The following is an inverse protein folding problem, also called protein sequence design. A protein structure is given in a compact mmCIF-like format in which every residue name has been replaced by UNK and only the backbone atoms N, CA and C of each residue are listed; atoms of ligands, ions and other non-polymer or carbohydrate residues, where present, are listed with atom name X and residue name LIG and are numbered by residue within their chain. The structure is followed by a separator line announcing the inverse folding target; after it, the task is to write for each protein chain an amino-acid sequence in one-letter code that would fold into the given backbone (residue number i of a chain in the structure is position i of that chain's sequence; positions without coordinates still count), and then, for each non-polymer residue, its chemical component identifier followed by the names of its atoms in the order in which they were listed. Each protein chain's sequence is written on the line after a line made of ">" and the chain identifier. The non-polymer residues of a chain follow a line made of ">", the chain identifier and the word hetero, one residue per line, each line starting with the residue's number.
data_IF_096115311093
#
_entry.id   IF_096115311093
#
_cell.length_a   1.000
_cell.length_b   1.000
_cell.length_c   1.000
_cell.angle_alpha   90.00
_cell.angle_beta   90.00
_cell.angle_gamma   90.00
#
_symmetry.space_group_name_H-M   'P 1'
#
loop_
_entity.id
_entity.type
_entity.pdbx_description
1 polymer ?
#
# COMPACT_ATOMS: atom_id res chain seq x y z
N UNK A 1 -19.11 1.85 -6.57
CA UNK A 1 -19.44 3.32 -7.11
C UNK A 1 -18.34 4.34 -7.10
N UNK A 2 -18.19 4.59 -6.14
CA UNK A 2 -17.13 5.82 -6.11
C UNK A 2 -15.76 5.52 -6.51
N UNK A 3 -15.40 4.63 -6.27
CA UNK A 3 -14.20 3.93 -7.25
C UNK A 3 -14.15 3.96 -8.98
N UNK A 4 -15.28 3.31 -9.39
CA UNK A 4 -16.02 3.58 -10.76
C UNK A 4 -15.64 5.19 -11.28
N UNK A 5 -16.45 5.80 -10.42
CA UNK A 5 -16.49 7.64 -10.58
C UNK A 5 -14.81 8.17 -10.92
N UNK A 6 -13.67 7.46 -9.56
CA UNK A 6 -12.52 7.81 -9.77
C UNK A 6 -12.13 7.93 -10.60
N UNK A 7 -12.12 6.35 -11.45
CA UNK A 7 -11.03 5.96 -12.86
C UNK A 7 -11.41 6.56 -13.71
N UNK A 8 -12.97 7.32 -13.75
CA UNK A 8 -13.10 7.89 -15.13
C UNK A 8 -12.92 9.31 -14.57
N UNK A 9 -13.10 10.22 -13.37
CA UNK A 9 -12.71 11.47 -13.44
C UNK A 9 -11.22 11.30 -13.24
N UNK A 10 -10.49 10.69 -12.69
CA UNK A 10 -8.90 10.79 -12.65
C UNK A 10 -8.08 11.25 -14.05
N UNK A 11 -8.48 10.28 -14.88
CA UNK A 11 -8.29 9.91 -16.26
C UNK A 11 -8.31 11.45 -16.98
N UNK A 12 -9.27 12.47 -16.79
CA UNK A 12 -9.98 13.41 -17.20
C UNK A 12 -9.45 14.74 -16.40
N UNK A 13 -9.17 14.62 -15.38
CA UNK A 13 -8.56 15.82 -13.81
C UNK A 13 -10.35 15.96 -13.97
N UNK A 14 -11.55 15.91 -13.63
CA UNK A 14 -12.54 15.84 -13.51
C UNK A 14 -12.89 15.55 -12.10
N UNK A 15 -12.50 16.81 -11.08
CA UNK A 15 -12.99 16.66 -9.80
C UNK A 15 -14.77 16.75 -9.11
N UNK A 16 -14.96 17.73 -10.47
CA UNK A 16 -16.69 17.63 -9.70
C UNK A 16 -17.62 16.98 -10.07
N UNK A 17 -16.84 15.59 -10.93
CA UNK A 17 -17.52 14.26 -11.30
C UNK A 17 -17.54 13.01 -10.36
N UNK A 18 -16.40 13.54 -9.30
CA UNK A 18 -15.64 13.05 -8.55
C UNK A 18 -16.23 13.41 -6.54
N UNK A 19 -16.59 14.51 -7.01
CA UNK A 19 -16.84 15.31 -5.71
C UNK A 19 -18.29 14.75 -4.98
N UNK A 20 -19.17 14.02 -5.53
CA UNK A 20 -20.76 13.77 -5.22
C UNK A 20 -20.37 12.47 -4.04
N UNK A 21 -20.19 11.23 -4.94
CA UNK A 21 -19.65 10.50 -5.10
C UNK A 21 -18.63 9.99 -3.56
N UNK A 22 -17.69 11.04 -3.28
CA UNK A 22 -16.71 10.66 -2.97
C UNK A 22 -17.16 11.48 -1.20
N UNK A 23 -18.34 12.93 -1.00
CA UNK A 23 -19.03 13.49 -0.15
C UNK A 23 -19.90 12.20 0.04
N UNK A 24 -20.50 11.23 -0.49
CA UNK A 24 -21.11 10.33 0.27
C UNK A 24 -20.54 9.04 1.37
N UNK A 25 -19.32 8.72 0.46
CA UNK A 25 -18.42 7.98 1.36
C UNK A 25 -17.66 8.50 2.71
N UNK A 26 -17.28 9.32 2.43
CA UNK A 26 -16.95 10.13 3.22
C UNK A 26 -17.89 10.28 4.69
N UNK A 27 -19.46 10.71 4.34
CA UNK A 27 -20.39 10.54 5.02
C UNK A 27 -20.56 9.02 5.64
N UNK A 28 -20.92 7.77 5.15
CA UNK A 28 -20.83 7.01 5.47
C UNK A 28 -19.80 6.49 6.55
N UNK A 29 -18.42 7.15 6.31
CA UNK A 29 -17.66 6.82 7.02
C UNK A 29 -17.67 7.23 8.26
N UNK A 30 -18.06 8.47 8.36
CA UNK A 30 -18.38 9.39 9.48
C UNK A 30 -19.52 8.25 10.57
N UNK A 31 -20.12 8.14 10.04
CA UNK A 31 -21.42 7.26 10.64
C UNK A 31 -20.95 5.63 10.93
N UNK A 32 -20.59 5.19 10.42
CA UNK A 32 -19.40 4.00 10.84
C UNK A 32 -18.45 3.92 11.89
N UNK A 33 -17.78 5.09 11.71
CA UNK A 33 -16.84 5.71 12.62
C UNK A 33 -17.30 5.83 14.24
N UNK A 34 -18.85 6.91 14.25
CA UNK A 34 -19.23 7.12 14.92
C UNK A 34 -19.88 5.61 15.71
N UNK A 35 -20.39 4.85 15.02
CA UNK A 35 -21.27 3.89 15.90
C UNK A 35 -20.27 2.89 16.23
N UNK A 36 -19.06 2.58 15.81
CA UNK A 36 -17.74 2.10 16.36
C UNK A 36 -17.42 2.58 17.50
N UNK A 37 -17.25 3.68 17.20
CA UNK A 37 -16.62 4.49 18.49
C UNK A 37 -17.57 4.18 19.96
N UNK A 38 -19.02 4.45 19.78
CA UNK A 38 -19.53 4.07 21.21
C UNK A 38 -20.04 3.09 20.97
N UNK A 39 -19.90 1.84 20.09
CA UNK A 39 -19.61 0.26 20.94
C UNK A 39 -18.20 -0.49 21.33
N UNK A 40 -17.38 0.59 21.14
CA UNK A 40 -16.03 0.32 21.68
C UNK A 40 -15.48 1.53 22.94
N UNK A 41 -16.23 2.33 23.03
CA UNK A 41 -15.55 3.26 23.85
C UNK A 41 -14.78 4.32 23.55
N UNK A 42 -14.37 4.17 21.96
CA UNK A 42 -12.97 5.20 21.24
C UNK A 42 -13.49 6.75 20.53
N UNK A 43 -12.82 7.14 20.62
CA UNK A 43 -12.58 8.30 19.77
C UNK A 43 -12.96 8.04 18.60
N UNK A 44 -14.35 8.32 17.51
CA UNK A 44 -14.13 7.80 16.09
C UNK A 44 -13.23 7.38 15.42
N UNK A 45 -12.45 8.18 15.03
CA UNK A 45 -10.82 7.68 14.29
C UNK A 45 -10.12 6.98 14.99
N UNK A 46 -9.81 6.68 16.30
CA UNK A 46 -8.97 5.32 16.81
C UNK A 46 -9.79 3.86 16.97
N UNK A 47 -11.20 4.18 16.78
CA UNK A 47 -12.48 2.86 16.40
C UNK A 47 -11.80 2.50 14.78
N UNK A 48 -11.86 3.35 13.99
CA UNK A 48 -11.40 3.15 12.77
C UNK A 48 -9.52 3.02 12.84
N UNK A 49 -8.68 3.19 13.58
CA UNK A 49 -7.81 2.52 13.22
C UNK A 49 -7.66 1.22 14.12
N UNK A 50 -8.15 1.13 15.05
CA UNK A 50 -8.41 -0.22 15.85
C UNK A 50 -8.38 -1.44 15.09
N UNK A 51 -9.15 -1.39 13.87
CA UNK A 51 -9.57 -2.18 12.51
C UNK A 51 -8.30 -2.33 11.83
N UNK A 52 -7.02 -1.56 11.63
CA UNK A 52 -6.13 -1.93 11.13
C UNK A 52 -4.97 -2.26 11.63
N UNK A 53 -4.96 -1.46 13.06
CA UNK A 53 -3.87 -1.83 14.03
C UNK A 53 -4.42 -2.06 15.53
N UNK A 54 -4.72 -2.88 15.95
CA UNK A 54 -5.41 -3.20 17.04
C UNK A 54 -4.90 -2.65 18.13
N UNK A 55 -5.38 -2.15 19.38
CA UNK A 55 -4.86 -1.24 20.65
C UNK A 55 -4.14 -0.12 20.20
N UNK A 56 -4.07 0.10 18.98
CA UNK A 56 -3.39 1.73 18.92
C UNK A 56 -4.64 2.56 18.50
N UNK A 57 -3.25 4.14 19.26
CA UNK A 57 -4.09 5.41 19.54
C UNK A 57 -3.78 6.48 18.61
N UNK A 58 -4.46 7.14 18.29
CA UNK A 58 -3.78 8.33 17.60
C UNK A 58 -2.84 9.48 18.53
N UNK A 59 -3.10 8.93 19.36
CA UNK A 59 -2.51 10.08 20.19
C UNK A 59 -1.18 8.87 20.30
N UNK A 60 -0.76 7.67 20.72
CA UNK A 60 0.58 6.99 20.30
C UNK A 60 1.44 7.65 18.67
N UNK A 61 -0.02 7.79 17.75
CA UNK A 61 0.93 7.54 16.38
C UNK A 61 1.52 8.95 16.23
N UNK A 62 0.71 10.33 16.53
CA UNK A 62 1.11 11.39 17.18
C UNK A 62 2.56 11.97 17.47
N UNK A 63 2.61 10.98 18.96
CA UNK A 63 3.65 11.00 19.44
C UNK A 63 5.34 10.46 18.40
N UNK A 64 4.76 9.73 17.73
CA UNK A 64 5.91 9.11 17.02
C UNK A 64 6.19 10.22 15.43
N UNK A 65 4.86 10.83 15.33
CA UNK A 65 4.84 11.46 13.98
C UNK A 65 5.57 13.16 14.47
N UNK A 66 5.40 13.22 15.38
CA UNK A 66 5.88 14.61 16.09
C UNK A 66 7.17 14.85 16.34
N UNK A 67 7.73 13.51 16.43
CA UNK A 67 9.60 12.94 16.40
C UNK A 67 9.95 12.94 15.13
N UNK A 68 9.48 12.54 13.97
CA UNK A 68 9.68 12.56 12.75
C UNK A 68 9.57 14.04 12.07
N UNK A 69 8.81 14.33 12.79
CA UNK A 69 8.68 15.82 11.83
C UNK A 69 9.80 17.10 12.46
N UNK A 70 10.24 16.43 13.75
CA UNK A 70 11.47 17.60 14.17
C UNK A 70 12.44 17.01 13.21
N UNK A 71 12.72 15.52 13.01
CA UNK A 71 13.84 15.26 12.74
C UNK A 71 13.97 15.03 11.07
N UNK A 72 13.38 14.79 10.27
CA UNK A 72 13.26 14.55 8.96
C UNK A 72 13.40 16.03 8.25
N UNK A 73 12.79 16.60 8.20
CA UNK A 73 13.30 18.44 7.45
C UNK A 73 14.90 18.67 7.78
N UNK A 74 15.64 18.47 8.37
CA UNK A 74 16.89 19.01 8.79
C UNK A 74 17.84 17.79 8.30
N UNK A 75 17.08 16.83 8.42
CA UNK A 75 17.81 15.40 7.89
C UNK A 75 17.94 15.48 6.31
N UNK A 76 17.13 15.69 5.87
CA UNK A 76 16.91 15.62 4.17
C UNK A 76 17.44 17.40 3.69
N UNK A 77 17.78 18.05 4.50
CA UNK A 77 18.46 19.27 3.98
C UNK A 77 19.53 18.98 4.02
N UNK A 78 20.99 18.76 4.85
CA UNK A 78 21.74 17.49 4.98
C UNK A 78 22.20 16.69 3.90
N UNK A 79 21.19 15.96 3.25
CA UNK A 79 21.22 14.84 2.51
C UNK A 79 21.25 15.45 1.11
N UNK A 80 20.35 16.41 1.06
CA UNK A 80 20.41 17.33 -0.36
C UNK A 80 21.50 17.81 -0.65
N UNK A 81 21.96 18.64 0.27
CA UNK A 81 24.10 19.18 0.19
C UNK A 81 24.69 18.30 -0.02
N UNK A 82 24.69 17.03 0.06
CA UNK A 82 25.76 16.29 0.05
C UNK A 82 25.79 15.53 -1.10
N UNK A 83 24.06 15.04 -1.83
CA UNK A 83 23.99 14.10 -2.83
C UNK A 83 24.22 14.54 -3.74
N UNK A 84 24.58 13.89 -5.06
CA UNK A 84 24.59 14.53 -6.32
C UNK A 84 23.96 13.97 -6.68
N UNK A 85 22.87 15.49 -7.48
CA UNK A 85 21.84 14.90 -8.57
C UNK A 85 22.06 13.58 -9.19
N UNK A 86 21.20 12.73 -9.18
CA UNK A 86 20.86 11.40 -9.54
C UNK A 86 20.44 11.51 -11.07
N UNK A 87 21.73 11.34 -12.04
CA UNK A 87 21.29 11.15 -13.24
C UNK A 87 19.98 10.28 -13.61
N UNK A 88 18.92 10.94 -14.64
CA UNK A 88 17.88 10.60 -14.62
C UNK A 88 18.12 9.24 -15.85
N UNK A 89 17.23 8.02 -15.63
CA UNK A 89 17.59 6.72 -16.43
C UNK A 89 16.35 7.42 -17.62
N UNK A 90 17.25 7.13 -18.70
CA UNK A 90 17.11 8.00 -20.53
C UNK A 90 16.36 6.55 -21.21
N UNK A 91 15.72 6.43 -21.44
CA UNK A 91 15.51 5.36 -23.01
C UNK A 91 13.91 4.89 -22.80
N UNK A 92 13.22 4.19 -23.56
CA UNK A 92 12.30 3.75 -23.68
C UNK A 92 12.56 1.95 -23.13
N UNK A 93 11.40 1.90 -22.60
CA UNK A 93 11.18 0.64 -21.62
C UNK A 93 9.66 0.00 -21.53
N UNK A 94 10.43 -1.16 -22.45
CA UNK A 94 8.74 -1.86 -23.09
C UNK A 94 8.30 -2.66 -21.77
N UNK A 95 6.76 -2.46 -21.39
CA UNK A 95 5.98 -3.17 -20.60
C UNK A 95 6.36 -4.26 -20.04
N UNK A 96 6.70 -5.14 -21.39
CA UNK A 96 6.51 -6.75 -21.17
C UNK A 96 8.15 -6.60 -20.86
N UNK A 97 8.95 -6.26 -21.06
CA UNK A 97 10.54 -5.83 -20.25
C UNK A 97 10.55 -5.58 -19.05
N UNK A 98 9.83 -4.91 -18.83
CA UNK A 98 9.42 -4.17 -17.08
C UNK A 98 8.66 -5.49 -16.21
N UNK A 99 7.67 -6.33 -17.07
CA UNK A 99 6.97 -7.37 -16.52
C UNK A 99 7.95 -8.42 -16.08
N UNK A 100 8.34 -8.48 -17.10
CA UNK A 100 9.34 -9.73 -16.90
C UNK A 100 11.13 -9.26 -15.92
N UNK A 101 11.16 -8.47 -15.80
CA UNK A 101 12.19 -7.97 -14.63
C UNK A 101 11.01 -8.00 -13.17
N UNK A 102 10.04 -7.61 -13.73
CA UNK A 102 9.31 -7.73 -12.18
C UNK A 102 9.27 -9.22 -11.54
N UNK A 103 9.13 -10.16 -12.49
CA UNK A 103 8.90 -11.48 -12.05
C UNK A 103 10.17 -11.65 -11.77
N UNK A 104 11.24 -11.92 -12.20
CA UNK A 104 12.58 -12.40 -11.93
C UNK A 104 13.05 -11.71 -10.48
N UNK A 105 12.68 -10.47 -10.49
CA UNK A 105 12.51 -9.77 -8.81
C UNK A 105 11.78 -10.87 -7.65
N UNK A 106 10.86 -11.14 -8.16
CA UNK A 106 9.97 -11.87 -7.22
C UNK A 106 10.56 -13.23 -6.98
N UNK A 107 10.78 -14.08 -8.37
CA UNK A 107 11.31 -15.72 -7.99
C UNK A 107 12.34 -15.38 -7.40
N UNK A 108 13.23 -14.07 -7.24
CA UNK A 108 14.54 -13.70 -6.60
C UNK A 108 14.21 -13.97 -5.25
N UNK A 109 13.12 -13.14 -4.63
CA UNK A 109 12.48 -12.98 -3.27
C UNK A 109 11.89 -14.08 -2.88
N UNK A 110 11.77 -14.94 -3.24
CA UNK A 110 10.98 -16.14 -2.97
C UNK A 110 9.51 -16.18 -3.35
N UNK A 111 9.07 -15.16 -3.94
CA UNK A 111 7.41 -15.41 -4.18
C UNK A 111 7.08 -16.84 -4.85
N UNK A 112 6.45 -17.13 -4.35
CA UNK A 112 5.76 -18.58 -5.06
C UNK A 112 4.71 -18.36 -5.95
N UNK A 113 4.81 -18.47 -7.29
CA UNK A 113 3.64 -18.22 -8.04
C UNK A 113 2.45 -19.55 -8.21
N UNK A 114 2.61 -20.50 -8.06
CA UNK A 114 1.88 -21.58 -7.78
C UNK A 114 0.97 -20.81 -6.97
N UNK A 115 1.03 -19.75 -6.04
CA UNK A 115 0.51 -19.52 -5.38
C UNK A 115 -0.29 -18.29 -5.33
N UNK A 116 0.32 -17.53 -6.32
CA UNK A 116 0.19 -16.24 -6.98
C UNK A 116 0.49 -15.68 -7.63
N UNK A 117 0.40 -14.41 -8.44
CA UNK A 117 0.81 -13.75 -9.88
C UNK A 117 0.32 -12.16 -10.08
N UNK A 118 1.47 -12.02 -10.47
CA UNK A 118 1.45 -10.23 -10.87
C UNK A 118 0.41 -9.90 -12.22
N UNK A 119 -0.30 -9.24 -12.13
CA UNK A 119 -1.14 -8.27 -13.01
C UNK A 119 -1.07 -6.97 -13.34
N UNK A 120 -2.05 -6.46 -14.29
CA UNK A 120 -1.39 -4.69 -14.41
C UNK A 120 -2.52 -4.22 -13.99
N UNK A 121 -2.41 -3.17 -13.54
CA UNK A 121 -4.03 -2.18 -12.43
C UNK A 121 -3.84 -0.79 -12.86
N UNK A 122 -4.53 -0.18 -12.75
CA UNK A 122 -4.44 1.84 -12.61
C UNK A 122 -3.78 1.80 -11.07
N UNK A 123 -4.11 0.85 -10.25
CA UNK A 123 -3.10 1.21 -8.90
C UNK A 123 -2.38 -0.03 -8.53
N UNK A 124 -1.24 0.14 -8.01
CA UNK A 124 -0.49 -0.84 -7.64
C UNK A 124 -0.93 -1.19 -6.09
N UNK A 125 -1.59 -2.98 -5.92
CA UNK A 125 -1.85 -3.37 -5.03
C UNK A 125 -1.56 -4.91 -4.63
N UNK A 126 -1.73 -5.07 -3.23
CA UNK A 126 -1.41 -6.71 -2.92
C UNK A 126 -2.51 -6.84 -2.21
N UNK A 127 -2.88 -8.04 -2.68
CA UNK A 127 -4.51 -8.84 -2.66
C UNK A 127 -4.91 -9.84 -2.63
N UNK A 128 -5.44 -10.60 -1.56
CA UNK A 128 -6.22 -12.08 -1.97
C UNK A 128 -5.68 -13.00 -0.36
N UNK A 129 -5.75 -14.09 -0.62
CA UNK A 129 -4.67 -15.11 0.53
C UNK A 129 -3.95 -15.49 0.29
N UNK A 130 -3.81 -16.04 1.28
CA UNK A 130 -2.42 -17.11 1.45
C UNK A 130 -1.57 -18.09 0.19
N UNK A 131 -2.57 -18.41 -0.13
CA UNK A 131 -2.66 -19.46 -1.23
C UNK A 131 -3.43 -19.12 -2.79
N UNK A 132 -3.71 -17.67 -2.77
CA UNK A 132 -3.56 -16.79 -4.09
C UNK A 132 -3.38 -15.34 -3.92
N UNK A 133 -2.37 -15.03 -3.64
CA UNK A 133 -2.01 -13.46 -3.57
C UNK A 133 -1.75 -12.71 -4.67
N UNK A 134 -2.82 -11.88 -5.03
CA UNK A 134 -2.39 -10.95 -6.26
C UNK A 134 -1.84 -10.13 -5.96
N UNK A 135 -0.42 -9.69 -6.49
CA UNK A 135 -0.02 -8.11 -6.80
C UNK A 135 -0.48 -7.58 -8.12
N UNK A 136 -0.69 -6.35 -7.95
CA UNK A 136 -0.79 -5.36 -9.30
C UNK A 136 0.45 -4.48 -9.61
N UNK A 137 0.56 -3.99 -10.83
CA UNK A 137 1.54 -2.88 -10.86
C UNK A 137 1.14 -1.77 -12.13
N UNK A 138 1.78 -0.76 -12.37
CA UNK A 138 1.40 0.00 -13.84
C UNK A 138 2.49 0.17 -14.04
N UNK A 139 2.76 -0.20 -16.10
CA UNK A 139 3.72 0.15 -16.05
C UNK A 139 4.13 1.69 -17.19
N UNK A 140 5.24 2.40 -16.98
CA UNK A 140 5.46 3.35 -17.56
C UNK A 140 6.74 2.90 -18.26
N UNK A 141 6.48 3.50 -20.02
CA UNK A 141 7.83 3.13 -20.74
C UNK A 141 8.65 4.05 -20.38
N UNK A 142 8.50 5.73 -20.01
CA UNK A 142 9.91 6.34 -19.46
C UNK A 142 10.01 5.79 -18.26
N UNK A 143 9.24 5.92 -17.49
CA UNK A 143 9.81 5.70 -15.51
C UNK A 143 9.79 4.23 -15.54
N UNK A 144 10.86 3.40 -15.78
CA UNK A 144 11.22 2.10 -15.20
C UNK A 144 10.75 1.31 -13.59
N UNK A 145 11.61 2.84 -12.74
CA UNK A 145 11.55 2.29 -11.80
C UNK A 145 10.16 2.81 -10.88
N UNK A 146 9.38 3.45 -11.42
CA UNK A 146 7.96 3.63 -10.62
C UNK A 146 7.22 2.11 -10.69
N UNK A 147 7.42 1.46 -11.41
CA UNK A 147 7.06 -0.07 -11.84
C UNK A 147 7.15 -1.06 -10.97
N UNK A 148 8.97 -0.87 -11.03
CA UNK A 148 9.78 -2.11 -9.99
C UNK A 148 9.64 -1.61 -8.62
N UNK A 149 9.83 -0.76 -8.36
CA UNK A 149 9.40 -0.01 -6.85
C UNK A 149 8.21 -0.42 -6.42
N UNK A 150 7.14 -0.31 -7.12
CA UNK A 150 5.74 -1.04 -7.02
C UNK A 150 5.89 -2.19 -6.70
N UNK A 151 6.41 -3.40 -7.68
CA UNK A 151 6.44 -4.45 -7.51
C UNK A 151 6.87 -5.22 -6.50
N UNK A 152 8.28 -4.52 -5.84
CA UNK A 152 8.88 -5.02 -4.77
C UNK A 152 8.39 -4.35 -3.35
N UNK A 153 7.47 -3.19 -3.37
CA UNK A 153 6.86 -3.07 -2.14
C UNK A 153 5.75 -4.12 -2.23
N UNK A 154 5.07 -4.30 -3.31
CA UNK A 154 3.42 -5.58 -3.06
C UNK A 154 4.53 -7.06 -3.11
N UNK A 155 5.31 -7.11 -3.30
CA UNK A 155 6.00 -8.32 -3.44
C UNK A 155 6.60 -8.67 -1.64
N UNK A 156 6.99 -7.86 -0.54
CA UNK A 156 6.85 -7.62 0.60
C UNK A 156 5.87 -8.12 1.15
N UNK A 157 4.78 -7.36 0.87
CA UNK A 157 2.71 -7.78 1.38
C UNK A 157 2.82 -9.11 1.04
N UNK A 158 3.00 -9.49 -0.26
CA UNK A 158 2.94 -11.19 -0.85
C UNK A 158 3.60 -11.69 -0.19
N UNK A 159 4.91 -11.29 0.28
CA UNK A 159 5.83 -12.61 1.12
C UNK A 159 4.96 -13.01 2.42
N UNK A 160 4.84 -11.58 3.35
CA UNK A 160 4.27 -11.98 4.53
C UNK A 160 2.37 -12.93 3.88
N UNK A 161 2.39 -12.56 3.22
CA UNK A 161 0.70 -13.46 3.26
C UNK A 161 1.33 -14.91 3.11
N UNK A 162 2.21 -15.06 2.06
CA UNK A 162 2.54 -16.33 1.21
C UNK A 162 3.02 -17.03 2.64
N UNK A 163 4.06 -16.42 3.83
CA UNK A 163 4.05 -16.86 4.96
C UNK A 163 3.79 -17.41 6.14
N UNK A 164 2.16 -16.53 5.48
CA UNK A 164 1.33 -17.08 7.33
C UNK A 164 1.14 -18.48 7.77
N UNK A 165 0.84 -18.54 9.15
CA UNK A 165 0.73 -20.32 9.13
C UNK A 165 -0.17 -21.26 8.11
N UNK A 166 0.00 -21.93 7.86
CA UNK A 166 -1.02 -22.82 6.74
C UNK A 166 -1.66 -23.64 7.73
N UNK A 167 -1.55 -24.14 9.19
CA UNK A 167 -2.30 -24.96 10.19
C UNK A 167 -3.41 -23.83 10.26
N UNK A 168 -3.44 -22.88 10.85
CA UNK A 168 -4.14 -21.70 10.75
C UNK A 168 -5.03 -21.17 9.74
N UNK A 169 -5.02 -21.35 8.95
CA UNK A 169 -5.90 -21.00 7.33
C UNK A 169 -7.32 -21.04 7.61
N UNK A 170 -7.81 -19.58 7.47
CA UNK A 170 -9.39 -19.46 7.88
C UNK A 170 -9.68 -19.16 9.41
N UNK A 171 -8.46 -19.35 10.18
CA UNK A 171 -8.62 -18.74 11.30
C UNK A 171 -8.56 -17.37 11.43
N UNK A 172 -8.80 -16.33 12.42
CA UNK A 172 -8.13 -15.30 12.89
C UNK A 172 -6.87 -15.41 13.41
N UNK A 173 -6.16 -16.16 13.98
CA UNK A 173 -4.91 -16.26 14.77
C UNK A 173 -3.92 -16.60 13.41
N UNK A 174 -4.36 -17.29 12.42
CA UNK A 174 -3.96 -17.55 10.96
C UNK A 174 -3.59 -15.94 10.02
N UNK A 175 -4.25 -15.04 10.14
CA UNK A 175 -4.32 -13.77 9.31
C UNK A 175 -3.39 -13.15 9.73
N UNK A 176 -2.92 -11.58 8.84
CA UNK A 176 -2.50 -10.72 9.22
C UNK A 176 -2.59 -9.68 10.35
N UNK A 177 -1.84 -9.67 11.36
CA UNK A 177 -2.67 -8.68 12.26
C UNK A 177 -2.29 -7.38 12.49
N UNK A 178 -1.81 -7.21 11.42
CA UNK A 178 -1.96 -5.45 12.05
C UNK A 178 -1.16 -5.07 10.86
N UNK A 179 -1.61 -3.88 9.96
CA UNK A 179 -0.72 -2.82 9.15
C UNK A 179 0.68 -2.45 9.59
N UNK A 180 0.87 -2.75 10.73
CA UNK A 180 2.43 -1.79 11.03
C UNK A 180 3.45 -2.90 10.75
N UNK A 181 3.08 -4.02 11.11
CA UNK A 181 4.02 -4.97 10.45
C UNK A 181 3.79 -5.49 9.16
N UNK A 182 2.66 -5.70 8.85
CA UNK A 182 2.45 -5.80 7.13
C UNK A 182 3.28 -4.68 6.19
N UNK A 183 3.00 -3.75 6.69
CA UNK A 183 3.57 -2.90 5.95
C UNK A 183 5.54 -2.81 6.33
N UNK A 184 5.87 -2.81 7.09
CA UNK A 184 7.48 -3.08 7.11
C UNK A 184 7.61 -4.30 6.66
N UNK A 185 7.05 -5.48 5.97
CA UNK A 185 7.34 -6.09 5.24
C UNK A 185 7.77 -5.48 3.68
N UNK A 186 6.91 -4.77 3.51
CA UNK A 186 7.07 -4.08 2.20
C UNK A 186 7.87 -2.87 1.75
N UNK A 187 8.32 -2.02 2.85
CA UNK A 187 9.38 -1.78 3.24
C UNK A 187 10.79 -2.05 3.22
N UNK A 188 10.74 -3.38 3.60
CA UNK A 188 11.81 -4.03 3.81
C UNK A 188 12.59 -4.83 2.23
N UNK A 189 11.27 -4.99 1.20
CA UNK A 189 11.90 -5.15 0.16
C UNK A 189 12.04 -4.24 -0.65
N UNK A 190 11.31 -2.98 -0.77
CA UNK A 190 11.29 -1.82 -1.70
C UNK A 190 12.89 -1.26 -1.53
#
# INVERSE_FOLDING_TARGET
>A
RCEQAWRIARGNDDWRAIRGPLEEVVHLTIEGATALGEGLSLAPYDALLDGYEADTRSAQVTEVFDGLKAFLPGFLERVLERQETPEPIRGQFAAEQQHALGEAMMRALGFDFDRGRLDVSDHPFCEGMADDTRITTRYDEQNPLGSLLAVLHETGHALYEQGLPSDWRHQPVGLALGMAIHESQSLLVE
#
